data_IF_135698294900
#
_entry.id   IF_135698294900
#
_cell.length_a   1.000
_cell.length_b   1.000
_cell.length_c   1.000
_cell.angle_alpha   90.00
_cell.angle_beta   90.00
_cell.angle_gamma   90.00
#
_symmetry.space_group_name_H-M   'P 1'
#
loop_
_entity.id
_entity.type
_entity.pdbx_description
1 polymer ?
#
# COMPACT_ATOMS: atom_id res chain seq x y z
N UNK A 1 -0.38 -8.20 11.46
CA UNK A 1 -0.83 -9.44 12.25
C UNK A 1 -2.07 -8.60 12.78
N UNK A 2 -3.52 -9.29 12.55
CA UNK A 2 -4.85 -8.40 12.36
C UNK A 2 -5.88 -9.56 13.38
N UNK A 3 -5.45 -10.48 13.63
CA UNK A 3 -6.08 -11.32 14.14
C UNK A 3 -5.23 -12.41 15.63
N UNK A 4 -5.00 -11.68 16.87
CA UNK A 4 -4.37 -12.66 17.69
C UNK A 4 -4.83 -13.89 17.86
N UNK A 5 -6.10 -14.22 17.92
CA UNK A 5 -7.05 -15.71 18.15
C UNK A 5 -6.50 -16.33 17.26
N UNK A 6 -6.49 -16.22 15.61
CA UNK A 6 -5.78 -17.06 14.49
C UNK A 6 -4.37 -17.31 14.82
N UNK A 7 -3.73 -16.33 15.17
CA UNK A 7 -2.51 -16.62 16.03
C UNK A 7 -2.09 -17.46 16.59
N UNK A 8 -2.95 -17.51 17.77
CA UNK A 8 -2.99 -18.92 18.51
C UNK A 8 -2.95 -20.21 18.13
N UNK A 9 -4.20 -19.87 17.44
CA UNK A 9 -4.26 -21.19 17.24
C UNK A 9 -3.63 -22.29 15.57
N UNK A 10 -3.16 -20.95 15.09
CA UNK A 10 -1.93 -21.34 14.31
C UNK A 10 -0.75 -21.61 14.91
N UNK A 11 -0.45 -21.33 16.12
CA UNK A 11 0.74 -22.19 16.57
C UNK A 11 0.57 -23.08 17.39
N UNK A 12 -0.78 -23.17 17.61
CA UNK A 12 -1.44 -24.72 18.63
C UNK A 12 -0.86 -25.50 17.30
N UNK A 13 -1.30 -25.54 16.39
CA UNK A 13 -1.47 -26.77 15.01
C UNK A 13 0.00 -26.89 14.88
N UNK A 14 0.83 -25.73 14.63
CA UNK A 14 2.42 -26.39 14.10
C UNK A 14 2.85 -26.96 15.35
N UNK A 15 2.81 -26.59 16.91
CA UNK A 15 3.27 -27.49 17.90
C UNK A 15 2.70 -28.72 17.69
N UNK A 16 1.46 -29.12 17.48
CA UNK A 16 1.44 -30.46 17.47
C UNK A 16 1.50 -30.96 16.32
N UNK A 17 1.97 -30.46 14.92
CA UNK A 17 2.80 -31.55 13.89
C UNK A 17 1.97 -31.63 12.78
N UNK A 18 0.97 -30.18 12.63
CA UNK A 18 -0.50 -30.36 11.96
C UNK A 18 -0.14 -29.01 10.95
N UNK A 19 -0.30 -29.63 9.75
CA UNK A 19 -0.26 -28.16 8.65
C UNK A 19 -0.95 -27.59 9.08
N UNK A 20 -0.65 -26.10 8.41
CA UNK A 20 -0.91 -24.47 8.47
C UNK A 20 -0.97 -24.26 6.98
N UNK A 21 -1.80 -23.49 7.15
CA UNK A 21 -2.41 -23.24 5.60
C UNK A 21 -1.23 -21.58 5.23
N UNK A 22 -0.08 -21.18 3.86
CA UNK A 22 0.15 -20.63 3.80
C UNK A 22 -0.29 -20.03 2.67
N UNK A 23 -0.43 -18.87 2.21
CA UNK A 23 -0.93 -17.59 1.04
C UNK A 23 0.50 -17.07 1.13
N UNK A 24 0.62 -16.29 -0.51
CA UNK A 24 1.54 -14.66 -0.54
C UNK A 24 1.06 -14.56 -2.11
N UNK A 25 1.08 -13.28 -1.91
CA UNK A 25 0.87 -12.12 -3.09
C UNK A 25 2.16 -12.09 -3.16
N UNK A 26 3.34 -12.27 -2.87
CA UNK A 26 4.13 -11.87 -3.05
C UNK A 26 5.35 -13.14 -2.99
N UNK A 27 6.61 -13.29 -3.86
CA UNK A 27 7.42 -13.94 -4.24
C UNK A 27 8.06 -14.43 -2.97
N UNK A 28 8.09 -16.27 -2.20
CA UNK A 28 8.59 -16.61 -1.54
C UNK A 28 9.91 -17.05 -1.82
N UNK A 29 11.09 -17.03 -0.90
CA UNK A 29 12.51 -17.30 -1.20
C UNK A 29 12.80 -17.87 -0.14
N UNK A 30 13.43 -19.12 -0.52
CA UNK A 30 13.93 -19.96 0.26
C UNK A 30 13.11 -21.43 0.89
N UNK A 31 13.33 -22.42 1.39
CA UNK A 31 13.10 -23.71 1.55
C UNK A 31 11.24 -23.02 2.40
N UNK A 32 10.77 -23.51 1.94
CA UNK A 32 9.13 -23.51 3.29
C UNK A 32 9.40 -24.55 4.24
N UNK A 33 8.63 -24.74 4.97
CA UNK A 33 9.17 -25.71 5.87
C UNK A 33 7.62 -26.37 5.64
N UNK A 34 7.64 -27.60 5.69
CA UNK A 34 6.55 -29.21 5.08
C UNK A 34 5.52 -28.90 5.82
N UNK A 35 5.28 -28.33 6.95
CA UNK A 35 4.16 -27.78 7.91
C UNK A 35 3.40 -27.13 7.17
N UNK A 36 3.99 -26.16 6.25
CA UNK A 36 3.18 -25.01 5.50
C UNK A 36 2.85 -25.09 4.56
N UNK A 37 1.50 -25.92 4.22
CA UNK A 37 0.46 -26.15 3.00
C UNK A 37 0.27 -24.66 2.11
N UNK A 38 0.83 -25.05 1.38
CA UNK A 38 0.96 -23.68 0.03
C UNK A 38 -0.53 -24.06 -1.21
N UNK A 39 -0.59 -25.20 -1.27
CA UNK A 39 -1.40 -25.51 -2.09
C UNK A 39 -3.25 -25.79 -1.72
N UNK A 40 -3.24 -26.58 -0.53
CA UNK A 40 -3.96 -27.46 0.05
C UNK A 40 -4.88 -26.35 0.77
N UNK A 41 -6.29 -26.75 1.68
CA UNK A 41 -7.34 -26.18 1.69
C UNK A 41 -7.68 -26.82 3.09
N UNK A 42 -6.11 -26.39 3.85
CA UNK A 42 -6.74 -26.33 5.66
C UNK A 42 -7.52 -25.15 6.09
N UNK A 43 -8.34 -25.85 7.54
CA UNK A 43 -9.36 -24.70 7.43
C UNK A 43 -9.08 -23.95 8.53
N UNK A 44 -7.20 -23.48 8.80
CA UNK A 44 -6.31 -22.57 9.66
C UNK A 44 -5.20 -21.87 8.71
N UNK A 45 -5.26 -20.80 8.22
CA UNK A 45 -3.71 -20.34 7.99
C UNK A 45 -3.55 -19.02 7.80
N UNK A 46 -2.59 -18.87 7.17
CA UNK A 46 -1.75 -17.73 7.01
C UNK A 46 -2.15 -17.00 5.96
N UNK A 47 -2.36 -15.71 5.31
CA UNK A 47 -1.77 -14.87 4.35
C UNK A 47 -0.85 -13.51 4.47
N UNK A 48 -0.14 -13.88 3.73
CA UNK A 48 0.50 -12.40 3.36
C UNK A 48 0.18 -11.63 2.54
N UNK A 49 -0.52 -10.39 2.36
CA UNK A 49 -1.47 -9.68 1.37
C UNK A 49 -1.19 -8.15 1.62
N UNK A 50 -1.10 -7.71 0.92
CA UNK A 50 -1.88 -5.56 0.94
C UNK A 50 -3.21 -5.50 0.75
N UNK A 51 -4.05 -5.95 -0.25
CA UNK A 51 -5.28 -6.42 0.27
C UNK A 51 -5.97 -6.93 1.04
N UNK A 52 -7.31 -7.02 0.93
CA UNK A 52 -7.86 -8.00 1.46
C UNK A 52 -8.58 -9.44 1.19
N UNK A 53 -8.18 -10.22 1.93
CA UNK A 53 -8.48 -11.58 1.65
C UNK A 53 -8.49 -12.77 2.49
N UNK A 54 -9.31 -13.81 2.73
CA UNK A 54 -9.38 -14.83 3.58
C UNK A 54 -9.71 -16.21 3.19
N UNK A 55 -8.38 -16.94 2.93
CA UNK A 55 -8.94 -18.02 2.26
C UNK A 55 -8.42 -19.48 3.11
N UNK A 56 -8.87 -19.05 4.53
CA UNK A 56 -9.25 -19.78 5.22
C UNK A 56 -10.24 -19.46 6.52
N UNK A 57 -10.68 -20.64 6.42
CA UNK A 57 -12.20 -20.32 7.78
C UNK A 57 -11.46 -19.30 9.05
N UNK A 58 -10.22 -20.19 9.88
CA UNK A 58 -9.18 -18.76 10.54
C UNK A 58 -8.36 -17.85 9.75
N UNK A 59 -8.18 -17.49 9.32
CA UNK A 59 -7.38 -16.10 8.42
C UNK A 59 -6.86 -15.52 9.00
N UNK A 60 -5.62 -15.62 9.46
CA UNK A 60 -4.44 -14.52 9.95
C UNK A 60 -3.95 -13.88 8.48
N UNK A 61 -4.09 -12.92 8.46
CA UNK A 61 -3.22 -11.37 7.95
C UNK A 61 -2.05 -10.95 8.21
N UNK A 62 -1.32 -11.18 7.41
CA UNK A 62 0.34 -10.56 7.29
C UNK A 62 0.24 -9.26 6.92
N UNK A 63 0.61 -8.26 7.03
CA UNK A 63 0.50 -6.94 6.36
C UNK A 63 1.64 -6.38 6.09
N UNK A 64 2.31 -6.65 5.03
CA UNK A 64 3.52 -5.46 5.26
C UNK A 64 3.25 -4.20 4.61
N UNK A 65 3.77 -3.58 5.50
CA UNK A 65 4.16 -2.04 5.32
C UNK A 65 4.37 -1.35 3.93
N UNK A 66 4.13 -1.63 2.75
CA UNK A 66 5.10 -1.18 1.28
C UNK A 66 4.18 -0.67 0.52
N UNK A 67 3.33 -0.22 1.02
CA UNK A 67 2.80 0.59 -0.12
C UNK A 67 2.68 1.83 0.41
N UNK A 68 3.01 3.22 -0.59
CA UNK A 68 2.96 4.07 -0.36
C UNK A 68 2.26 4.70 -1.31
N UNK A 69 1.49 5.68 -0.77
CA UNK A 69 0.33 6.62 -1.34
C UNK A 69 0.84 7.97 -1.79
N UNK A 70 0.29 8.21 -2.79
CA UNK A 70 0.90 9.34 -3.60
C UNK A 70 -0.24 10.13 -3.92
N UNK A 71 0.28 11.38 -3.22
CA UNK A 71 -1.46 12.54 -2.86
C UNK A 71 -1.30 13.89 -3.68
N UNK A 72 -2.25 14.35 -3.99
CA UNK A 72 -1.91 15.73 -4.26
C UNK A 72 -3.70 16.08 -4.04
N UNK A 73 -3.62 17.59 -3.86
CA UNK A 73 -4.89 18.29 -3.54
C UNK A 73 -5.00 19.73 -4.17
N UNK A 74 -6.20 20.30 -3.58
CA UNK A 74 -6.38 21.79 -3.91
C UNK A 74 -5.40 22.31 -2.50
N UNK A 75 -5.12 23.46 -2.52
CA UNK A 75 -4.37 24.08 -1.31
C UNK A 75 -5.59 24.63 -0.25
N UNK A 76 -5.47 24.25 0.73
CA UNK A 76 -6.66 24.50 2.02
C UNK A 76 -7.64 23.48 1.33
N UNK A 77 -7.68 22.44 1.56
CA UNK A 77 -8.77 21.08 1.43
C UNK A 77 -8.85 20.56 2.62
N UNK A 78 -10.07 20.56 3.25
CA UNK A 78 -10.71 20.30 4.56
C UNK A 78 -9.82 18.89 4.63
N UNK A 79 -9.21 18.67 6.08
CA UNK A 79 -8.57 17.52 6.36
C UNK A 79 -9.60 16.24 6.43
N UNK A 80 -10.74 16.23 7.04
CA UNK A 80 -11.78 15.25 6.87
C UNK A 80 -12.17 14.99 5.53
N UNK A 81 -11.89 16.01 4.36
CA UNK A 81 -12.39 15.49 3.10
C UNK A 81 -11.39 14.47 2.76
N UNK A 82 -10.11 15.12 3.00
CA UNK A 82 -8.78 14.22 2.80
C UNK A 82 -8.61 12.73 3.13
N UNK A 83 -9.10 12.80 4.50
CA UNK A 83 -8.96 11.28 5.41
C UNK A 83 -10.29 10.30 4.36
N UNK A 84 -11.64 10.82 4.15
CA UNK A 84 -12.43 10.14 3.77
C UNK A 84 -12.20 9.90 2.22
N UNK A 85 -11.74 10.46 1.28
CA UNK A 85 -11.22 10.30 -0.15
C UNK A 85 -10.18 9.03 0.20
N UNK A 86 -9.28 9.25 0.84
CA UNK A 86 -8.37 8.31 1.13
C UNK A 86 -9.02 6.81 1.29
N UNK A 87 -9.67 6.95 2.34
CA UNK A 87 -10.20 5.92 3.06
C UNK A 87 -11.32 5.08 1.79
N UNK A 88 -11.74 5.76 0.97
CA UNK A 88 -12.74 5.91 0.38
C UNK A 88 -12.22 4.80 -0.91
N UNK A 89 -10.79 5.22 -1.38
CA UNK A 89 -10.25 4.75 -2.78
C UNK A 89 -9.55 3.34 -2.19
N UNK A 90 -9.26 3.31 -1.47
CA UNK A 90 -8.51 2.15 -0.73
C UNK A 90 -9.35 1.14 -0.55
N UNK A 91 -10.81 1.26 -0.02
CA UNK A 91 -11.43 0.51 0.01
C UNK A 91 -12.25 0.08 -1.17
N UNK A 92 -12.97 1.32 -2.20
CA UNK A 92 -12.84 0.72 -3.84
C UNK A 92 -11.90 -0.06 -4.24
N UNK A 93 -10.38 -0.03 -4.02
CA UNK A 93 -9.28 -1.34 -4.55
C UNK A 93 -8.80 -2.16 -3.57
N UNK A 94 -9.80 -2.39 -2.64
CA UNK A 94 -9.51 -3.93 -1.48
C UNK A 94 -8.16 -3.70 -0.91
N UNK A 95 -7.13 -2.23 -1.19
CA UNK A 95 -6.51 -2.02 -0.45
C UNK A 95 -6.58 -1.83 1.53
N UNK A 96 -5.50 -2.62 2.74
CA UNK A 96 -6.01 -2.53 3.56
C UNK A 96 -5.20 -1.48 4.66
N UNK A 97 -5.19 -0.41 4.94
CA UNK A 97 -4.67 0.44 5.24
C UNK A 97 -3.95 0.25 5.84
N UNK A 98 -3.75 -0.58 6.86
CA UNK A 98 -2.46 -0.93 7.13
C UNK A 98 -1.20 -1.21 6.90
N UNK A 99 -1.14 -1.58 5.48
CA UNK A 99 -0.30 -1.78 4.52
C UNK A 99 0.75 -0.53 3.95
N UNK A 100 0.08 0.96 4.19
CA UNK A 100 0.35 2.16 3.93
C UNK A 100 1.86 2.69 4.83
N UNK A 101 2.60 2.25 4.42
CA UNK A 101 4.11 2.37 4.81
C UNK A 101 4.72 4.04 4.62
N UNK A 102 4.31 4.65 3.69
CA UNK A 102 4.62 6.22 3.86
C UNK A 102 3.69 6.76 2.90
N UNK A 103 3.40 8.12 3.20
CA UNK A 103 2.53 9.35 2.06
C UNK A 103 3.83 9.96 0.85
N UNK A 104 3.66 10.19 -0.03
CA UNK A 104 4.39 10.96 -0.98
C UNK A 104 3.32 12.67 -1.76
N UNK A 105 4.32 13.60 -2.03
CA UNK A 105 3.72 14.22 -2.74
C UNK A 105 5.04 14.90 -3.25
N UNK A 106 4.61 16.02 -3.96
CA UNK A 106 5.58 17.43 -4.49
C UNK A 106 5.85 18.36 -3.53
N UNK A 107 7.17 19.13 -3.17
CA UNK A 107 7.99 19.46 -2.44
C UNK A 107 7.01 20.82 -2.06
N UNK A 108 6.13 21.37 -3.15
CA UNK A 108 5.08 22.26 -3.06
C UNK A 108 4.25 21.94 -1.85
N UNK A 109 3.71 20.33 -1.44
CA UNK A 109 3.05 20.26 -0.67
C UNK A 109 3.95 20.06 0.72
N UNK A 110 4.89 20.12 0.88
CA UNK A 110 6.10 19.91 2.06
C UNK A 110 5.00 20.13 3.62
N UNK A 111 4.48 21.49 3.28
CA UNK A 111 3.81 22.17 4.41
C UNK A 111 2.00 22.16 4.56
N UNK A 112 1.65 20.97 3.26
CA UNK A 112 0.19 21.04 3.41
C UNK A 112 -0.71 20.37 4.94
N UNK A 113 -1.64 21.03 5.29
CA UNK A 113 -1.76 20.49 6.51
C UNK A 113 -2.80 19.40 6.82
N UNK A 114 -3.32 19.29 5.45
CA UNK A 114 -4.53 18.31 5.34
C UNK A 114 -3.22 16.58 5.37
N UNK A 115 -2.43 17.22 4.15
CA UNK A 115 -1.44 16.06 4.18
C UNK A 115 -0.37 15.61 5.31
N UNK A 116 -0.21 16.44 6.02
CA UNK A 116 0.51 15.98 7.08
C UNK A 116 -0.20 15.55 8.33
N UNK A 117 -1.70 16.24 8.62
CA UNK A 117 -2.64 15.53 9.51
C UNK A 117 -3.27 14.47 9.00
N UNK A 118 -2.90 13.99 7.50
CA UNK A 118 -3.36 12.63 7.40
C UNK A 118 -1.92 11.61 7.61
N UNK A 119 -1.36 11.96 7.29
CA UNK A 119 0.50 11.47 7.70
C UNK A 119 -0.05 10.77 9.16
N UNK A 120 0.21 11.71 9.65
CA UNK A 120 0.45 11.96 11.27
C UNK A 120 -0.80 10.71 11.94
N UNK A 121 -2.04 10.75 11.56
CA UNK A 121 -3.12 9.58 12.16
C UNK A 121 -2.62 8.55 11.48
N UNK A 122 -1.63 8.36 10.75
CA UNK A 122 -1.44 6.73 9.63
C UNK A 122 -0.38 6.27 10.50
N UNK A 123 0.48 7.43 10.98
CA UNK A 123 2.00 6.93 12.13
C UNK A 123 2.78 6.53 10.53
N UNK A 124 2.82 7.42 9.82
CA UNK A 124 3.47 6.99 8.34
C UNK A 124 4.97 8.52 7.96
N UNK A 125 5.41 8.00 7.55
CA UNK A 125 6.81 9.52 6.88
C UNK A 125 5.90 9.90 5.65
N UNK A 126 5.82 11.61 5.79
CA UNK A 126 5.25 11.69 4.56
C UNK A 126 6.78 12.36 3.85
N UNK A 127 6.68 12.24 2.49
CA UNK A 127 7.59 12.38 1.66
C UNK A 127 8.02 13.07 0.68
N UNK A 128 8.33 14.40 0.38
CA UNK A 128 8.18 15.28 -0.87
C UNK A 128 9.34 15.07 -1.77
N UNK A 129 8.84 15.12 -3.11
CA UNK A 129 9.68 15.01 -4.61
C UNK A 129 9.78 16.54 -5.31
N UNK A 130 10.92 17.01 -5.56
CA UNK A 130 11.10 17.87 -6.48
C UNK A 130 10.36 17.61 -7.74
N UNK A 131 9.76 18.72 -8.56
CA UNK A 131 9.23 18.83 -9.97
C UNK A 131 10.27 17.71 -10.94
N UNK A 132 11.98 18.21 -10.69
CA UNK A 132 12.70 17.32 -11.75
C UNK A 132 12.84 16.01 -11.46
N UNK A 133 12.67 15.48 -10.18
CA UNK A 133 12.84 14.07 -9.80
C UNK A 133 12.00 13.72 -9.89
N UNK A 134 10.60 13.96 -10.00
CA UNK A 134 8.89 13.18 -10.65
C UNK A 134 8.91 13.41 -11.95
N UNK A 135 9.82 14.39 -12.63
CA UNK A 135 9.52 14.14 -14.06
C UNK A 135 10.24 12.91 -14.68
N UNK A 136 11.26 12.69 -13.89
CA UNK A 136 12.74 11.07 -14.16
C UNK A 136 11.15 9.97 -13.82
N UNK A 137 10.68 10.19 -13.16
CA UNK A 137 9.85 8.82 -13.34
C UNK A 137 9.47 8.14 -14.18
N UNK A 138 9.19 6.87 -14.37
CA UNK A 138 8.49 6.05 -15.28
C UNK A 138 7.34 5.10 -14.60
N UNK A 139 6.13 5.32 -15.27
CA UNK A 139 4.69 4.40 -15.10
C UNK A 139 5.01 3.12 -16.38
N UNK A 140 5.06 2.25 -15.88
CA UNK A 140 4.50 1.02 -17.23
C UNK A 140 3.55 0.85 -18.28
N UNK A 141 2.36 1.51 -17.18
CA UNK A 141 0.98 2.11 -18.02
C UNK A 141 1.20 3.40 -18.67
N UNK A 142 1.91 4.40 -18.57
CA UNK A 142 1.89 5.40 -18.58
C UNK A 142 1.62 6.42 -17.04
N UNK A 143 0.71 8.26 -17.68
CA UNK A 143 0.97 8.51 -16.58
C UNK A 143 -0.42 9.37 -16.98
N UNK A 144 -1.57 9.76 -16.29
CA UNK A 144 -2.43 10.37 -16.27
C UNK A 144 -2.52 11.26 -16.13
N UNK A 145 -2.25 12.29 -16.68
CA UNK A 145 -1.47 13.85 -17.51
C UNK A 145 -2.90 14.72 -16.88
N UNK A 146 -2.46 16.17 -16.73
CA UNK A 146 -3.45 16.96 -16.39
C UNK A 146 -2.63 18.66 -16.18
N UNK A 147 -3.65 19.12 -17.36
CA UNK A 147 -3.27 20.59 -17.96
C UNK A 147 -3.10 21.49 -16.51
N UNK A 148 -3.81 21.35 -15.36
CA UNK A 148 -4.22 22.09 -14.47
C UNK A 148 -2.85 21.94 -14.08
N UNK A 149 -2.34 20.39 -13.77
CA UNK A 149 -1.46 20.19 -12.24
C UNK A 149 -0.21 20.65 -13.42
N UNK A 150 0.03 20.51 -14.60
CA UNK A 150 1.23 21.00 -15.54
C UNK A 150 1.42 22.35 -15.39
N UNK A 151 0.56 23.29 -15.51
CA UNK A 151 0.69 24.80 -15.31
C UNK A 151 1.18 25.14 -13.72
N UNK A 152 1.31 24.54 -12.76
CA UNK A 152 1.26 25.09 -11.45
C UNK A 152 2.11 24.04 -11.03
N UNK A 153 2.71 22.65 -11.19
CA UNK A 153 3.50 22.54 -10.75
C UNK A 153 4.79 22.22 -11.82
N UNK A 154 4.97 22.50 -13.03
CA UNK A 154 5.50 22.22 -14.50
C UNK A 154 5.44 20.37 -14.93
N UNK A 155 4.66 19.42 -13.97
CA UNK A 155 4.43 18.42 -14.43
C UNK A 155 2.97 17.94 -14.15
N UNK A 156 2.47 16.86 -15.23
CA UNK A 156 0.89 17.33 -15.71
C UNK A 156 0.42 15.93 -14.63
N UNK A 157 1.36 15.30 -13.63
CA UNK A 157 1.02 14.49 -12.73
C UNK A 157 2.05 14.35 -11.54
N UNK A 158 1.29 14.55 -10.35
CA UNK A 158 2.13 14.51 -9.14
C UNK A 158 1.54 13.10 -8.48
N UNK A 159 0.85 12.75 -7.89
CA UNK A 159 0.04 11.79 -7.36
C UNK A 159 0.77 10.41 -7.84
N UNK A 160 0.13 9.68 -9.56
CA UNK A 160 0.99 8.35 -9.80
C UNK A 160 3.12 8.32 -9.40
N UNK A 161 3.19 9.72 -9.67
CA UNK A 161 4.89 10.02 -9.73
C UNK A 161 5.29 9.72 -8.46
N UNK A 162 4.57 10.44 -7.39
CA UNK A 162 5.20 10.22 -6.28
C UNK A 162 5.18 9.02 -5.72
N UNK A 163 3.66 8.51 -6.03
CA UNK A 163 3.61 7.03 -5.62
C UNK A 163 4.63 5.62 -5.97
N UNK A 164 5.06 5.57 -7.30
CA UNK A 164 5.97 5.19 -8.09
C UNK A 164 7.52 5.74 -7.63
N UNK A 165 7.76 6.59 -7.21
CA UNK A 165 9.03 6.96 -6.76
C UNK A 165 9.68 6.88 -5.23
N UNK A 166 8.49 6.83 -4.59
CA UNK A 166 8.78 6.31 -2.84
C UNK A 166 8.75 4.80 -2.94
N UNK A 167 7.96 4.43 -3.79
CA UNK A 167 7.75 3.08 -3.95
C UNK A 167 8.87 2.29 -4.59
N UNK A 168 10.14 3.19 -5.16
CA UNK A 168 11.42 2.48 -6.34
C UNK A 168 10.56 1.80 -7.58
N UNK A 169 9.41 1.34 -7.79
CA UNK A 169 8.74 0.86 -8.73
C UNK A 169 8.50 1.80 -10.01
N UNK A 170 7.88 0.60 -11.26
CA UNK A 170 6.71 1.72 -12.76
C UNK A 170 5.91 0.83 -12.56
N UNK A 171 5.01 0.24 -11.56
CA UNK A 171 3.86 -0.50 -11.66
C UNK A 171 3.19 0.13 -10.58
N UNK A 172 1.95 0.80 -10.98
CA UNK A 172 0.81 1.16 -9.90
C UNK A 172 -0.08 0.35 -9.51
N UNK A 173 -0.26 0.51 -8.24
CA UNK A 173 -1.43 -0.83 -7.34
C UNK A 173 -2.88 -0.05 -7.77
N UNK A 174 -2.94 1.31 -6.91
CA UNK A 174 -3.89 1.80 -7.94
C UNK A 174 -3.59 3.52 -8.99
N UNK A 175 -4.67 3.17 -9.85
CA UNK A 175 -4.29 4.55 -10.72
C UNK A 175 -4.54 6.08 -10.22
N UNK A 176 -4.59 7.04 -10.68
CA UNK A 176 -4.85 8.38 -10.11
C UNK A 176 -6.23 8.53 -10.28
N UNK A 177 -6.96 8.20 -8.90
CA UNK A 177 -8.62 8.70 -8.58
C UNK A 177 -8.51 10.31 -8.06
N UNK A 178 -9.57 11.39 -9.44
CA UNK A 178 -9.57 12.36 -8.47
C UNK A 178 -10.74 12.29 -7.89
N UNK A 179 -11.46 13.44 -6.65
CA UNK A 179 -12.59 13.51 -6.43
C UNK A 179 -12.16 14.62 -5.97
N UNK A 180 -12.91 15.82 -6.01
CA UNK A 180 -13.32 17.29 -5.68
C UNK A 180 -11.73 17.80 -5.19
N UNK A 181 -11.10 18.16 -6.13
CA UNK A 181 -9.80 19.01 -5.46
C UNK A 181 -8.22 17.71 -4.86
N UNK A 182 -8.94 16.72 -4.04
CA UNK A 182 -8.22 15.74 -4.26
C UNK A 182 -7.48 14.82 -5.39
N UNK A 183 -6.26 14.10 -5.05
CA UNK A 183 -6.07 13.16 -6.26
C UNK A 183 -5.05 11.97 -5.31
N UNK A 184 -5.25 10.66 -5.59
CA UNK A 184 -4.49 9.41 -4.59
C UNK A 184 -4.29 8.37 -5.91
N UNK A 185 -3.11 8.08 -5.95
CA UNK A 185 -2.46 7.12 -6.51
C UNK A 185 -1.65 6.08 -4.99
N UNK A 186 -1.60 4.65 -6.03
CA UNK A 186 -0.49 3.95 -4.65
C UNK A 186 0.24 3.20 -5.22
N UNK A 187 1.60 2.93 -4.97
CA UNK A 187 2.20 1.81 -5.52
C UNK A 187 2.86 0.93 -4.61
N UNK A 188 3.40 -0.25 -4.82
CA UNK A 188 3.91 -0.98 -3.38
C UNK A 188 5.89 -1.43 -4.13
N UNK A 189 6.66 -1.20 -2.43
CA UNK A 189 7.25 -1.23 -3.49
C UNK A 189 7.79 -2.52 -3.27
N UNK A 190 8.99 -3.14 -3.70
CA UNK A 190 9.41 -4.45 -3.55
C UNK A 190 9.56 -5.35 -2.27
N UNK A 191 9.03 -6.49 -2.62
CA UNK A 191 8.58 -7.64 -1.33
C UNK A 191 8.87 -8.85 -1.76
N UNK A 192 9.46 -9.42 -1.01
CA UNK A 192 9.70 -10.89 -0.73
C UNK A 192 10.10 -11.42 0.26
N UNK A 193 9.01 -12.63 0.71
CA UNK A 193 8.79 -13.07 1.59
C UNK A 193 10.29 -14.24 1.56
N UNK A 194 10.95 -13.96 2.80
CA UNK A 194 12.16 -14.60 3.11
C UNK A 194 11.91 -15.58 3.74
N UNK A 195 11.93 -16.96 3.64
CA UNK A 195 12.07 -17.91 4.88
C UNK A 195 13.56 -18.73 5.22
N UNK A 196 14.00 -18.46 6.30
CA UNK A 196 15.09 -19.03 6.97
C UNK A 196 15.17 -20.47 7.72
N UNK A 197 15.89 -21.53 7.45
CA UNK A 197 16.25 -22.09 8.33
C UNK A 197 15.78 -22.81 9.45
#
# INVERSE_FOLDING_TARGET
>A
MDSMECAKEIAAKLVAGERVGMRSAFPVFGPVPEELDREGTPSVGFIIDVREDTPFACTLRLIPRIVVLGIGCRKGVEQTHLKETVARVLKAHHIVPESIGRIASIDLKQAEPAILALADQMQVPFTTYTSEELMQVRAKEGFTESDFVKSVTGIGNVCERAALKGAGTERLLIPKTACEGVTVAAAAMDYTVCMEE
#
